data_IF_556433905381
#
_entry.id   IF_556433905381
#
_cell.length_a   1.000
_cell.length_b   1.000
_cell.length_c   1.000
_cell.angle_alpha   90.00
_cell.angle_beta   90.00
_cell.angle_gamma   90.00
#
_symmetry.space_group_name_H-M   'P 1'
#
loop_
_entity.id
_entity.type
_entity.pdbx_description
1 polymer ?
#
# COMPACT_ATOMS: atom_id res chain seq x y z
N UNK A 1 28.38 -0.02 -5.19
CA UNK A 1 27.59 -0.73 -3.75
C UNK A 1 26.87 -2.14 -4.13
N UNK A 2 26.90 -2.94 -2.60
CA UNK A 2 26.51 -4.29 -2.69
C UNK A 2 25.40 -4.06 -2.11
N UNK A 3 24.00 -4.16 -2.89
CA UNK A 3 22.84 -4.80 -2.52
C UNK A 3 22.18 -5.87 -1.76
N UNK A 4 21.21 -6.08 -1.38
CA UNK A 4 20.65 -7.31 -0.31
C UNK A 4 19.38 -6.87 -0.33
N UNK A 5 18.77 -8.19 -1.45
CA UNK A 5 17.48 -8.07 -1.12
C UNK A 5 16.84 -9.87 -0.29
N UNK A 6 15.80 -9.21 0.83
CA UNK A 6 15.49 -10.01 1.33
C UNK A 6 13.77 -9.99 1.30
N UNK A 7 13.27 -11.28 1.06
CA UNK A 7 11.53 -11.38 1.07
C UNK A 7 11.29 -11.03 -0.73
N UNK A 8 12.15 -11.87 -1.66
CA UNK A 8 12.36 -11.01 -2.75
C UNK A 8 10.89 -11.56 -3.39
N UNK A 9 11.05 -13.17 -2.96
CA UNK A 9 9.53 -14.24 -3.69
C UNK A 9 8.42 -13.87 -2.44
N UNK A 10 8.22 -13.07 -2.14
CA UNK A 10 6.31 -12.59 -1.39
C UNK A 10 6.20 -11.94 -2.03
N UNK A 11 4.81 -11.77 -1.95
CA UNK A 11 3.73 -10.77 -2.82
C UNK A 11 4.24 -9.73 -2.98
N UNK A 12 4.84 -8.82 -2.23
CA UNK A 12 5.61 -7.50 -2.13
C UNK A 12 6.51 -7.64 -3.02
N UNK A 13 7.52 -8.93 -2.45
CA UNK A 13 8.73 -8.81 -3.03
C UNK A 13 8.81 -9.11 -4.79
N UNK A 14 7.92 -10.00 -4.96
CA UNK A 14 7.68 -10.50 -6.31
C UNK A 14 7.55 -9.20 -7.17
N UNK A 15 6.30 -8.09 -6.79
CA UNK A 15 6.35 -7.21 -7.40
C UNK A 15 7.34 -6.04 -7.63
N UNK A 16 8.05 -6.17 -6.34
CA UNK A 16 9.43 -5.10 -6.40
C UNK A 16 10.50 -5.83 -7.68
N UNK A 17 10.36 -6.99 -7.48
CA UNK A 17 11.72 -7.43 -8.39
C UNK A 17 11.14 -7.38 -10.07
N UNK A 18 9.69 -7.52 -10.19
CA UNK A 18 9.23 -7.39 -11.00
C UNK A 18 9.27 -6.16 -11.99
N UNK A 19 8.79 -5.11 -11.26
CA UNK A 19 9.26 -3.19 -11.25
C UNK A 19 10.69 -3.21 -11.86
N UNK A 20 11.29 -3.55 -10.72
CA UNK A 20 12.77 -3.48 -11.45
C UNK A 20 13.36 -4.03 -12.43
N UNK A 21 12.89 -4.97 -13.08
CA UNK A 21 13.00 -5.58 -14.81
C UNK A 21 12.70 -4.62 -15.48
N UNK A 22 11.41 -3.94 -15.63
CA UNK A 22 10.52 -3.35 -16.20
C UNK A 22 11.28 -2.32 -16.05
N UNK A 23 11.66 -1.59 -15.38
CA UNK A 23 12.44 -0.06 -15.11
C UNK A 23 13.90 -0.42 -15.24
N UNK A 24 14.46 -1.47 -15.98
CA UNK A 24 15.65 -1.79 -15.94
C UNK A 24 16.68 -1.45 -15.32
N UNK A 25 16.43 -1.55 -13.73
CA UNK A 25 16.83 -0.82 -12.38
C UNK A 25 18.23 -1.56 -11.73
N UNK A 26 18.03 -2.69 -12.23
CA UNK A 26 19.37 -3.95 -12.07
C UNK A 26 20.76 -3.31 -12.58
N UNK A 27 20.53 -2.45 -13.67
CA UNK A 27 21.41 -1.70 -14.62
C UNK A 27 22.02 -0.50 -13.65
N UNK A 28 22.03 -0.25 -12.82
CA UNK A 28 22.21 0.38 -11.44
C UNK A 28 22.80 0.20 -10.35
N UNK A 29 22.61 -1.24 -10.69
CA UNK A 29 23.25 -1.95 -9.09
C UNK A 29 24.66 -3.00 -9.55
N UNK A 30 25.56 -2.52 -8.76
CA UNK A 30 26.88 -2.93 -9.38
C UNK A 30 26.83 -4.54 -8.80
N UNK A 31 26.06 -4.70 -7.19
CA UNK A 31 26.42 -6.10 -7.23
C UNK A 31 24.96 -6.43 -6.46
N UNK A 32 24.04 -7.30 -7.11
CA UNK A 32 23.06 -7.83 -6.06
C UNK A 32 23.00 -8.84 -5.43
N UNK A 33 22.90 -9.20 -4.20
CA UNK A 33 22.73 -10.50 -3.13
C UNK A 33 21.29 -10.54 -3.38
N UNK A 34 20.66 -12.36 -3.33
CA UNK A 34 19.71 -12.14 -2.36
C UNK A 34 20.05 -13.41 -1.27
N UNK A 35 19.01 -12.80 -0.36
CA UNK A 35 18.51 -13.88 1.23
C UNK A 35 17.24 -14.76 1.16
N UNK A 36 17.69 -15.43 1.80
CA UNK A 36 16.15 -16.60 2.27
C UNK A 36 15.86 -16.73 3.30
N UNK A 37 15.07 -17.20 3.87
CA UNK A 37 15.12 -17.69 5.10
C UNK A 37 14.83 -19.10 5.36
N UNK A 38 14.66 -19.49 4.35
CA UNK A 38 14.56 -20.96 4.10
C UNK A 38 15.43 -22.25 2.57
N UNK A 39 15.87 -21.54 2.06
CA UNK A 39 16.37 -22.13 0.88
C UNK A 39 18.25 -21.54 0.74
N UNK A 40 18.72 -21.46 2.01
CA UNK A 40 19.82 -21.05 2.27
C UNK A 40 21.31 -22.13 1.19
N UNK A 41 22.34 -21.40 0.11
CA UNK A 41 22.53 -22.18 -0.80
C UNK A 41 21.77 -22.71 -2.09
N UNK A 42 20.56 -22.34 -1.98
CA UNK A 42 20.44 -22.58 -3.61
C UNK A 42 20.17 -21.24 -4.45
N UNK A 43 20.29 -21.33 -6.04
CA UNK A 43 20.30 -20.75 -6.87
C UNK A 43 19.63 -19.49 -6.96
N UNK A 44 20.46 -18.35 -6.41
CA UNK A 44 20.08 -17.45 -6.79
C UNK A 44 19.11 -17.01 -8.43
N UNK A 45 18.32 -15.63 -8.25
CA UNK A 45 17.69 -15.41 -9.62
C UNK A 45 18.70 -14.67 -10.27
N UNK A 46 18.84 -14.99 -11.75
CA UNK A 46 19.76 -14.14 -12.75
C UNK A 46 18.90 -12.72 -13.15
N UNK A 47 19.24 -11.88 -12.47
CA UNK A 47 19.33 -10.11 -12.96
C UNK A 47 20.25 -10.10 -13.59
N UNK A 48 21.56 -10.26 -14.03
CA UNK A 48 22.93 -9.73 -14.72
C UNK A 48 23.98 -9.76 -13.68
N UNK A 49 24.03 -8.78 -12.83
CA UNK A 49 24.90 -8.56 -11.72
C UNK A 49 25.24 -9.51 -10.22
N UNK A 50 23.89 -10.31 -10.27
CA UNK A 50 24.05 -11.51 -9.17
C UNK A 50 24.87 -12.13 -8.63
N UNK A 51 25.20 -12.46 -7.18
CA UNK A 51 25.48 -13.32 -6.59
C UNK A 51 24.96 -14.65 -7.37
N UNK A 52 25.25 -15.71 -7.15
CA UNK A 52 24.74 -17.09 -7.94
C UNK A 52 24.29 -18.10 -6.82
N UNK A 53 24.40 -17.82 -5.75
CA UNK A 53 23.72 -18.57 -4.39
C UNK A 53 23.29 -17.27 -3.77
N UNK A 54 21.84 -18.09 -3.19
CA UNK A 54 20.78 -17.42 -1.96
C UNK A 54 21.87 -17.40 -0.37
N UNK A 55 21.50 -16.50 0.05
CA UNK A 55 22.62 -16.29 1.36
C UNK A 55 21.18 -16.59 2.59
N UNK A 56 22.05 -16.81 3.12
CA UNK A 56 21.12 -16.48 5.08
C UNK A 56 20.69 -15.48 5.08
N UNK A 57 19.28 -15.42 5.01
CA UNK A 57 18.74 -13.81 5.47
C UNK A 57 18.78 -13.74 6.88
N UNK A 58 19.29 -14.62 8.23
CA UNK A 58 19.22 -14.27 9.55
C UNK A 58 20.96 -14.04 9.71
N UNK A 59 21.84 -14.85 8.57
CA UNK A 59 23.54 -14.22 9.22
C UNK A 59 23.73 -12.97 9.19
N UNK A 60 23.58 -12.58 10.17
CA UNK A 60 24.50 -10.88 10.53
C UNK A 60 25.75 -10.54 10.10
N UNK A 61 26.28 -11.23 9.78
CA UNK A 61 27.87 -10.93 9.50
C UNK A 61 27.63 -11.06 7.86
N UNK A 62 27.01 -11.62 6.96
CA UNK A 62 26.56 -11.46 5.73
C UNK A 62 25.76 -10.52 4.98
N UNK A 63 24.52 -10.00 6.21
CA UNK A 63 24.11 -8.99 5.93
C UNK A 63 24.69 -7.95 6.21
N UNK A 64 25.72 -7.54 7.05
CA UNK A 64 26.95 -6.89 7.18
C UNK A 64 27.59 -6.07 6.28
N UNK A 65 27.96 -6.87 5.23
CA UNK A 65 28.71 -6.71 3.93
C UNK A 65 27.88 -6.00 3.04
N UNK A 66 26.82 -5.82 3.19
CA UNK A 66 25.66 -4.90 2.12
C UNK A 66 25.90 -3.19 2.44
N UNK A 67 25.98 -2.82 1.53
CA UNK A 67 25.59 -1.24 1.57
C UNK A 67 24.30 -1.09 1.84
N UNK A 68 23.43 -1.60 1.48
CA UNK A 68 22.11 -1.30 1.04
C UNK A 68 21.54 -2.56 1.25
N UNK A 69 20.52 -3.08 1.93
CA UNK A 69 19.71 -3.82 2.07
C UNK A 69 17.88 -3.81 2.26
N UNK A 70 17.47 -4.05 1.36
CA UNK A 70 15.82 -3.63 0.84
C UNK A 70 15.38 -5.07 1.32
N UNK A 71 14.25 -5.24 2.14
CA UNK A 71 13.83 -6.22 2.69
C UNK A 71 12.03 -5.94 2.47
N UNK A 72 11.18 -7.01 1.94
CA UNK A 72 9.90 -7.70 1.43
C UNK A 72 9.59 -8.46 2.70
N UNK A 73 10.55 -8.80 3.53
CA UNK A 73 9.81 -10.25 5.01
C UNK A 73 9.30 -10.25 5.86
N UNK A 74 8.73 -8.59 5.99
CA UNK A 74 7.92 -8.61 6.69
C UNK A 74 8.41 -8.04 8.91
N UNK A 75 6.97 -7.65 9.05
CA UNK A 75 7.77 -6.86 10.39
C UNK A 75 8.25 -8.02 11.46
N UNK A 76 8.44 -9.35 11.28
CA UNK A 76 8.92 -10.04 12.79
C UNK A 76 10.20 -10.38 12.12
N UNK A 77 10.64 -10.18 10.92
CA UNK A 77 12.03 -10.03 10.60
C UNK A 77 13.02 -8.73 10.93
N UNK A 78 11.88 -7.63 10.50
CA UNK A 78 12.74 -6.40 11.45
C UNK A 78 13.26 -6.29 12.41
N UNK A 79 12.30 -6.75 13.49
CA UNK A 79 12.42 -7.12 14.51
C UNK A 79 13.24 -8.27 15.04
N UNK A 80 13.39 -9.02 14.65
CA UNK A 80 14.82 -9.79 14.53
C UNK A 80 15.85 -9.52 14.29
N UNK A 81 16.11 -8.93 13.06
CA UNK A 81 17.24 -8.42 12.43
C UNK A 81 17.94 -6.80 12.36
N UNK A 82 16.67 -6.44 12.46
CA UNK A 82 17.49 -4.92 12.42
C UNK A 82 18.55 -4.25 13.55
N UNK A 83 17.97 -4.77 14.79
CA UNK A 83 18.76 -4.35 15.44
C UNK A 83 19.98 -5.25 16.09
N UNK A 84 20.24 -6.17 15.77
CA UNK A 84 21.47 -7.15 15.67
C UNK A 84 22.69 -6.38 14.97
N UNK A 85 22.01 -6.23 13.53
CA UNK A 85 22.75 -5.84 12.28
C UNK A 85 23.42 -4.12 12.92
N UNK A 86 22.65 -3.30 13.51
CA UNK A 86 23.24 -2.17 14.04
C UNK A 86 24.26 -2.30 15.11
N UNK A 87 23.71 -3.03 16.23
CA UNK A 87 24.49 -3.56 16.99
C UNK A 87 25.86 -3.50 16.91
N UNK A 88 26.43 -4.57 15.55
CA UNK A 88 27.22 -4.99 14.97
C UNK A 88 28.14 -3.70 14.29
N UNK A 89 27.54 -2.74 14.38
CA UNK A 89 28.44 -1.82 14.00
C UNK A 89 28.01 -1.14 12.22
N UNK A 90 27.13 -2.15 11.90
CA UNK A 90 26.64 -1.60 10.17
C UNK A 90 25.90 0.06 10.10
N UNK A 91 26.47 0.03 9.20
CA UNK A 91 26.21 1.39 8.69
C UNK A 91 25.43 1.50 7.46
N UNK A 92 25.05 0.86 6.84
CA UNK A 92 24.10 0.83 5.24
C UNK A 92 22.82 1.34 5.40
N UNK A 93 22.31 1.33 4.43
CA UNK A 93 20.75 1.68 4.17
C UNK A 93 19.94 0.46 4.30
N UNK A 94 18.88 0.70 5.17
CA UNK A 94 17.98 0.04 5.30
C UNK A 94 16.69 0.34 4.80
N UNK A 95 16.22 -0.30 3.40
CA UNK A 95 15.02 -0.17 2.91
C UNK A 95 13.97 -1.37 3.44
N UNK A 96 12.66 -1.12 4.07
CA UNK A 96 11.84 -1.92 4.46
C UNK A 96 10.48 -1.61 3.72
N UNK A 97 9.95 -2.53 3.48
CA UNK A 97 8.26 -2.57 3.16
C UNK A 97 7.39 -2.56 4.72
N UNK A 98 8.09 -3.25 5.79
CA UNK A 98 7.41 -3.31 7.20
C UNK A 98 7.21 -2.16 7.75
N UNK A 99 6.31 -2.19 8.78
CA UNK A 99 5.57 -1.11 9.11
C UNK A 99 6.54 -0.93 10.36
N UNK A 100 7.53 -1.70 11.03
CA UNK A 100 8.25 -1.56 12.33
C UNK A 100 8.87 -0.64 12.61
N UNK A 101 9.16 0.25 11.52
CA UNK A 101 10.45 1.26 11.85
C UNK A 101 9.75 2.49 11.63
N UNK A 102 8.60 2.38 10.76
CA UNK A 102 7.60 3.82 10.68
C UNK A 102 7.69 4.94 10.99
N UNK A 103 7.63 4.83 12.60
CA UNK A 103 7.81 6.05 13.83
C UNK A 103 8.90 6.10 15.06
N UNK A 104 9.75 5.49 14.26
CA UNK A 104 11.34 5.82 14.91
C UNK A 104 11.78 7.43 13.82
N UNK A 105 12.16 8.28 14.96
CA UNK A 105 12.70 9.03 14.93
C UNK A 105 13.77 9.35 13.89
N UNK A 106 14.72 7.98 13.77
CA UNK A 106 15.44 8.00 12.77
C UNK A 106 14.90 7.43 11.54
N UNK A 107 13.69 7.18 11.21
CA UNK A 107 13.65 6.88 9.91
C UNK A 107 12.55 8.04 9.15
N UNK A 108 12.38 7.56 7.76
CA UNK A 108 12.00 8.47 7.30
C UNK A 108 10.77 7.69 6.54
N UNK A 109 9.84 7.99 6.39
CA UNK A 109 8.60 6.96 5.13
C UNK A 109 9.08 7.67 4.05
N UNK A 110 8.79 6.98 3.03
CA UNK A 110 8.58 7.34 1.47
C UNK A 110 7.90 6.98 0.56
N UNK A 111 7.82 8.29 -0.14
CA UNK A 111 6.78 8.79 -1.10
C UNK A 111 7.53 9.70 -1.81
N UNK A 112 8.48 9.55 -2.48
CA UNK A 112 9.19 10.51 -3.28
C UNK A 112 8.25 11.55 -4.20
N UNK A 113 7.51 10.88 -5.04
CA UNK A 113 6.23 11.58 -5.49
C UNK A 113 5.91 13.25 -4.57
N UNK A 114 5.63 12.66 -3.36
CA UNK A 114 4.57 13.52 -2.35
C UNK A 114 5.81 14.12 -1.78
N UNK A 115 7.06 13.42 -1.47
CA UNK A 115 7.75 13.84 -0.11
C UNK A 115 9.44 13.66 -0.22
N UNK A 116 9.97 14.21 -1.77
CA UNK A 116 11.28 13.80 -2.32
C UNK A 116 12.21 15.32 -1.11
N UNK A 117 11.65 16.35 -0.83
CA UNK A 117 12.58 17.27 -0.55
C UNK A 117 12.63 16.44 1.52
N UNK A 118 11.71 16.10 1.68
CA UNK A 118 11.99 14.98 3.01
C UNK A 118 13.29 13.82 3.17
N UNK A 119 12.73 12.80 1.66
CA UNK A 119 13.82 12.41 1.15
C UNK A 119 15.57 13.09 0.91
N UNK A 120 15.73 13.67 0.21
CA UNK A 120 16.77 14.52 0.44
C UNK A 120 17.18 14.99 1.22
N UNK A 121 16.73 15.56 2.04
CA UNK A 121 17.03 16.46 3.22
C UNK A 121 17.51 15.00 4.53
N UNK A 122 16.88 13.88 4.76
CA UNK A 122 17.29 12.58 5.56
C UNK A 122 18.58 12.19 5.07
N UNK A 123 19.00 11.79 3.39
CA UNK A 123 20.33 11.55 3.08
C UNK A 123 21.30 12.64 3.40
N UNK A 124 20.73 13.91 3.18
CA UNK A 124 22.12 15.01 3.61
C UNK A 124 21.79 14.93 4.93
N UNK A 125 21.75 14.68 5.80
CA UNK A 125 21.33 14.67 7.16
C UNK A 125 21.95 13.10 7.91
N UNK A 126 22.73 12.03 6.88
CA UNK A 126 23.19 11.24 7.49
C UNK A 126 22.01 9.96 7.88
N UNK A 127 20.72 10.03 7.64
CA UNK A 127 19.85 8.94 7.66
C UNK A 127 19.54 7.89 7.04
N UNK A 128 20.25 6.25 7.40
CA UNK A 128 20.32 4.89 7.04
C UNK A 128 18.41 4.95 6.48
N UNK A 129 17.44 4.87 8.08
CA UNK A 129 16.32 4.00 7.78
C UNK A 129 15.27 4.63 6.27
N UNK A 130 14.62 4.19 5.59
CA UNK A 130 14.11 4.39 4.41
C UNK A 130 13.00 3.38 4.47
N UNK A 131 11.72 4.02 4.70
CA UNK A 131 10.20 2.73 5.36
C UNK A 131 9.18 3.07 4.50
N UNK A 132 8.92 2.20 3.93
CA UNK A 132 7.69 2.25 3.06
C UNK A 132 6.11 2.65 3.57
N UNK A 133 5.51 3.46 3.57
CA UNK A 133 4.39 4.02 4.27
C UNK A 133 3.39 2.97 4.25
N UNK A 134 2.47 3.27 4.77
CA UNK A 134 0.70 2.38 4.88
C UNK A 134 0.53 2.91 3.10
N UNK A 135 -0.19 1.57 3.05
CA UNK A 135 -0.59 1.24 1.25
C UNK A 135 -1.97 2.57 1.48
N UNK A 136 -2.60 2.38 2.27
CA UNK A 136 -4.40 3.46 1.71
C UNK A 136 -3.56 4.99 2.22
N UNK A 137 -2.57 5.14 3.08
CA UNK A 137 -1.90 6.47 2.85
C UNK A 137 -1.14 6.57 1.66
N UNK A 138 -0.69 6.02 1.19
CA UNK A 138 0.37 6.40 -0.01
C UNK A 138 -0.35 6.56 -1.00
N UNK A 139 -1.25 5.87 -0.65
CA UNK A 139 -2.29 6.11 -2.21
C UNK A 139 -3.53 7.47 -2.08
N UNK A 140 -3.69 7.35 -0.86
CA UNK A 140 -4.08 8.72 -0.43
C UNK A 140 -3.12 10.46 -0.99
N UNK A 141 -2.08 10.09 -0.74
CA UNK A 141 -1.55 11.31 -1.04
C UNK A 141 -0.85 10.83 -2.22
N UNK A 142 -0.65 9.98 -2.86
CA UNK A 142 -0.38 9.90 -4.19
C UNK A 142 -1.58 10.91 -5.15
N UNK A 143 -2.99 10.56 -4.74
CA UNK A 143 -4.20 11.28 -5.54
C UNK A 143 -4.31 12.88 -4.76
N UNK A 144 -4.44 12.90 -3.77
CA UNK A 144 -4.59 14.06 -3.32
C UNK A 144 -3.22 15.08 -2.86
N UNK A 145 -1.87 14.91 -3.00
CA UNK A 145 -0.83 15.30 -2.40
C UNK A 145 -0.98 16.67 -2.66
N UNK A 146 -1.44 17.33 -4.38
CA UNK A 146 -1.33 18.48 -4.46
C UNK A 146 -1.94 19.15 -3.42
N UNK A 147 -2.80 19.24 -3.13
CA UNK A 147 -3.58 19.62 -1.93
C UNK A 147 -2.90 19.66 -0.58
N UNK A 148 -2.40 18.38 -0.07
CA UNK A 148 -1.65 18.78 1.17
C UNK A 148 -0.46 19.65 1.10
N UNK A 149 0.40 19.58 -0.30
CA UNK A 149 1.60 20.22 -1.02
C UNK A 149 1.44 21.97 -0.72
N UNK A 150 0.28 21.98 -1.09
CA UNK A 150 -0.48 23.45 -1.30
C UNK A 150 -0.89 24.16 0.36
N UNK A 151 -0.84 23.84 1.40
CA UNK A 151 -1.62 23.61 2.51
C UNK A 151 -2.84 24.01 2.75
N UNK A 152 -3.74 23.51 1.41
CA UNK A 152 -4.89 23.35 1.57
C UNK A 152 -5.91 22.95 2.30
N UNK A 153 -5.22 21.75 3.06
CA UNK A 153 -6.47 20.72 3.29
C UNK A 153 -6.01 20.89 4.95
N UNK A 154 -7.92 21.46 5.43
CA UNK A 154 -7.99 22.11 7.34
C UNK A 154 -7.65 20.75 7.94
N UNK A 155 -8.54 19.79 7.50
CA UNK A 155 -9.08 17.88 7.69
C UNK A 155 -9.44 17.60 6.51
N UNK A 156 -9.33 16.22 6.63
CA UNK A 156 -9.71 14.92 6.13
C UNK A 156 -10.08 13.74 6.79
N UNK A 157 -11.57 13.09 6.36
CA UNK A 157 -11.89 11.73 6.59
C UNK A 157 -11.55 11.05 5.20
N UNK A 158 -11.17 10.02 5.82
CA UNK A 158 -10.80 8.55 4.64
C UNK A 158 -11.33 7.46 5.04
N UNK A 159 -12.64 6.98 4.33
CA UNK A 159 -13.44 5.80 4.37
C UNK A 159 -12.54 4.78 3.92
N UNK A 160 -11.91 3.91 3.52
CA UNK A 160 -11.05 2.88 3.41
C UNK A 160 -11.96 1.58 2.62
N UNK A 161 -11.64 1.44 1.70
CA UNK A 161 -12.45 0.16 1.07
C UNK A 161 -11.55 -0.70 0.47
N UNK A 162 -10.79 -1.52 2.04
CA UNK A 162 -9.40 -2.36 1.38
C UNK A 162 -9.65 -3.64 0.91
N UNK A 163 -8.53 -3.88 -0.29
CA UNK A 163 -8.66 -5.25 -0.75
C UNK A 163 -7.90 -6.19 0.25
N UNK A 164 -7.99 -7.64 -0.51
CA UNK A 164 -7.89 -8.82 0.54
C UNK A 164 -6.20 -8.64 0.04
N UNK A 165 -5.73 -8.07 -0.76
CA UNK A 165 -3.55 -8.14 -0.41
C UNK A 165 -3.14 -7.62 0.45
N UNK A 166 -3.85 -6.28 0.87
CA UNK A 166 -2.90 -6.24 2.58
C UNK A 166 -3.11 -6.56 3.48
N UNK A 167 -3.90 -7.72 3.55
CA UNK A 167 -3.90 -9.16 4.79
C UNK A 167 -3.08 -9.89 4.43
N UNK A 168 -2.41 -9.78 2.95
CA UNK A 168 -1.45 -10.84 2.00
C UNK A 168 -2.27 -11.93 1.66
N UNK A 169 -0.99 -13.09 1.00
CA UNK A 169 -1.33 -13.69 0.21
C UNK A 169 -2.88 -14.84 0.51
N UNK A 170 -2.60 -15.80 1.90
CA UNK A 170 -3.33 -16.38 2.25
C UNK A 170 -4.89 -16.09 2.01
N UNK A 171 -5.17 -14.80 2.64
CA UNK A 171 -6.30 -14.02 2.64
C UNK A 171 -6.40 -13.73 1.09
N UNK A 172 -6.00 -13.70 -0.03
CA UNK A 172 -5.93 -13.30 -0.83
C UNK A 172 -6.99 -15.34 -1.47
N UNK A 173 -6.45 -15.42 -1.36
CA UNK A 173 -6.95 -17.29 -1.70
C UNK A 173 -8.05 -17.46 -1.22
N UNK A 174 -8.31 -17.15 0.17
CA UNK A 174 -9.41 -17.44 1.12
C UNK A 174 -10.60 -16.71 0.19
N UNK A 175 -10.30 -15.21 -0.17
CA UNK A 175 -11.74 -14.59 -0.98
C UNK A 175 -11.60 -15.28 -2.31
N UNK A 176 -10.88 -15.58 -3.11
CA UNK A 176 -11.05 -16.47 -4.12
C UNK A 176 -11.97 -18.08 -3.78
N UNK A 177 -11.41 -18.65 -2.52
CA UNK A 177 -12.18 -19.69 -2.44
C UNK A 177 -13.64 -19.51 -1.91
N UNK A 178 -14.02 -18.21 -1.19
CA UNK A 178 -15.57 -18.21 -0.54
C UNK A 178 -15.85 -17.69 -1.61
N UNK A 179 -15.55 -17.06 -2.74
CA UNK A 179 -16.36 -16.92 -4.35
C UNK A 179 -16.81 -18.07 -4.83
N UNK A 180 -16.16 -18.90 -4.66
CA UNK A 180 -15.91 -19.97 -5.93
C UNK A 180 -17.23 -21.25 -5.15
N UNK A 181 -16.37 -21.24 -3.11
CA UNK A 181 -18.01 -21.85 -2.38
C UNK A 181 -19.39 -21.50 -2.52
N UNK A 182 -19.30 -19.75 -2.74
CA UNK A 182 -20.78 -19.66 -3.00
C UNK A 182 -21.52 -19.57 -4.00
N UNK A 183 -20.80 -20.00 -5.07
CA UNK A 183 -21.28 -20.08 -6.46
C UNK A 183 -21.56 -21.63 -6.40
N UNK A 184 -20.52 -22.52 -5.72
CA UNK A 184 -21.19 -24.18 -5.75
C UNK A 184 -22.80 -24.22 -5.16
N UNK A 185 -23.17 -23.45 -4.30
CA UNK A 185 -24.14 -23.91 -3.29
C UNK A 185 -25.14 -22.99 -4.46
N UNK A 186 -25.35 -22.53 -5.38
CA UNK A 186 -26.37 -21.87 -5.85
C UNK A 186 -26.57 -22.25 -7.21
N UNK A 187 -25.19 -23.09 -8.17
CA UNK A 187 -24.92 -23.14 -9.57
C UNK A 187 -25.92 -23.76 -10.29
N UNK A 188 -26.71 -24.65 -9.50
CA UNK A 188 -28.13 -24.77 -10.34
C UNK A 188 -29.23 -24.34 -10.42
N UNK A 189 -29.23 -23.41 -9.46
CA UNK A 189 -30.12 -22.11 -9.38
C UNK A 189 -30.59 -21.01 -10.17
N UNK A 190 -28.66 -20.76 -10.80
CA UNK A 190 -28.44 -19.63 -11.28
C UNK A 190 -28.25 -20.10 -13.11
N UNK A 191 -28.20 -21.78 -13.04
CA UNK A 191 -28.73 -22.49 -14.57
C UNK A 191 -30.17 -22.75 -14.43
N UNK A 192 -30.88 -22.70 -14.02
CA UNK A 192 -32.21 -22.51 -14.05
C UNK A 192 -33.39 -21.23 -13.82
N UNK A 193 -33.46 -20.11 -15.24
CA UNK A 193 -34.09 -19.06 -15.50
C UNK A 193 -35.48 -18.71 -14.51
N UNK A 194 -35.77 -20.06 -14.35
CA UNK A 194 -37.22 -20.23 -13.34
C UNK A 194 -37.25 -20.37 -11.87
N UNK A 195 -35.47 -20.11 -11.66
CA UNK A 195 -35.48 -20.34 -10.08
C UNK A 195 -35.69 -18.24 -9.28
N UNK A 196 -36.47 -18.50 -8.38
CA UNK A 196 -36.93 -16.95 -7.75
C UNK A 196 -35.10 -16.99 -7.16
N UNK A 197 -35.38 -15.64 -6.98
CA UNK A 197 -33.97 -15.05 -6.61
C UNK A 197 -33.44 -14.62 -5.22
N UNK A 198 -34.73 -14.96 -3.91
CA UNK A 198 -34.95 -14.77 -3.03
C UNK A 198 -34.65 -16.31 -2.32
N UNK A 199 -34.49 -17.17 -3.57
CA UNK A 199 -34.18 -18.38 -2.87
C UNK A 199 -32.54 -18.85 -2.75
N UNK A 200 -32.28 -18.14 -4.20
CA UNK A 200 -30.30 -17.83 -3.87
C UNK A 200 -30.12 -17.17 -3.00
N UNK A 201 -30.85 -16.05 -2.70
CA UNK A 201 -30.49 -15.14 -1.85
C UNK A 201 -30.45 -15.92 -0.52
N UNK A 202 -31.31 -16.37 -0.18
CA UNK A 202 -31.45 -16.92 1.27
C UNK A 202 -30.53 -18.38 1.35
N UNK A 203 -30.17 -18.99 0.00
CA UNK A 203 -28.98 -19.97 0.23
C UNK A 203 -27.63 -19.64 0.67
N UNK A 204 -27.27 -18.63 -0.18
CA UNK A 204 -26.06 -17.10 -0.07
C UNK A 204 -26.12 -16.78 1.31
N UNK A 205 -27.06 -16.38 2.00
CA UNK A 205 -26.96 -15.67 3.14
C UNK A 205 -26.56 -16.85 4.44
N UNK A 206 -27.29 -18.43 4.30
CA UNK A 206 -27.58 -19.70 5.15
C UNK A 206 -25.68 -20.20 4.99
N UNK A 207 -25.20 -19.67 3.96
CA UNK A 207 -24.32 -20.36 3.51
C UNK A 207 -22.62 -20.00 4.93
N UNK A 208 -22.94 -18.08 4.44
CA UNK A 208 -22.13 -17.15 4.99
C UNK A 208 -22.64 -17.67 6.72
N UNK A 209 -23.49 -17.81 6.71
CA UNK A 209 -23.62 -17.75 8.13
C UNK A 209 -22.98 -19.43 8.84
N UNK A 210 -22.69 -20.09 7.85
CA UNK A 210 -22.30 -21.82 8.28
C UNK A 210 -21.02 -21.72 9.03
N UNK A 211 -20.37 -22.95 9.41
CA UNK A 211 -19.35 -23.50 9.31
C UNK A 211 -18.54 -23.95 8.23
N UNK A 212 -19.26 -24.12 7.67
CA UNK A 212 -18.95 -24.69 6.03
C UNK A 212 -18.01 -23.63 5.31
N UNK A 213 -18.49 -22.22 5.13
CA UNK A 213 -17.45 -21.35 4.56
C UNK A 213 -16.43 -21.21 4.94
N UNK A 214 -15.55 -21.00 4.00
CA UNK A 214 -14.02 -20.95 3.98
C UNK A 214 -13.69 -19.41 4.51
N UNK A 215 -13.48 -18.85 6.27
CA UNK A 215 -12.94 -18.04 6.93
C UNK A 215 -12.02 -18.05 7.82
N UNK A 216 -11.24 -19.29 7.31
CA UNK A 216 -9.46 -19.77 8.37
C UNK A 216 -8.73 -18.12 8.77
N UNK A 217 -8.82 -17.30 7.73
CA UNK A 217 -7.79 -16.21 7.84
C UNK A 217 -8.26 -14.87 8.06
N UNK A 218 -9.67 -14.60 7.78
CA UNK A 218 -10.21 -13.63 7.84
C UNK A 218 -11.02 -13.55 9.20
N UNK A 219 -11.71 -14.85 9.83
CA UNK A 219 -12.20 -15.39 10.41
C UNK A 219 -13.75 -15.00 10.53
N UNK A 220 -14.23 -14.37 9.83
CA UNK A 220 -15.32 -14.12 8.90
C UNK A 220 -15.57 -13.94 7.79
N UNK A 221 -16.62 -14.37 6.97
CA UNK A 221 -16.73 -14.09 5.48
C UNK A 221 -16.35 -12.78 4.92
N UNK A 222 -15.83 -12.84 3.97
CA UNK A 222 -15.53 -11.76 3.09
C UNK A 222 -16.04 -11.23 1.73
N UNK A 223 -16.08 -12.64 0.76
CA UNK A 223 -17.03 -12.84 -0.37
C UNK A 223 -18.15 -12.53 0.09
N UNK A 224 -18.77 -11.54 -0.71
CA UNK A 224 -20.44 -11.10 -0.36
C UNK A 224 -20.71 -10.75 0.70
N UNK A 225 -19.31 -9.93 1.71
CA UNK A 225 -19.40 -9.21 2.58
C UNK A 225 -18.99 -8.11 2.79
N UNK A 226 -18.29 -7.50 3.67
CA UNK A 226 -17.32 -6.68 4.33
C UNK A 226 -16.73 -7.21 5.72
N UNK A 227 -15.75 -6.52 5.99
CA UNK A 227 -15.34 -6.61 7.37
C UNK A 227 -15.06 -4.68 8.03
N UNK A 228 -15.73 -4.49 8.97
CA UNK A 228 -15.77 -2.97 9.22
C UNK A 228 -14.30 -2.60 10.32
N UNK A 229 -12.83 -3.68 10.75
CA UNK A 229 -12.82 -3.58 10.90
C UNK A 229 -11.07 -4.08 10.52
N UNK A 230 -10.20 -3.51 10.41
CA UNK A 230 -9.06 -3.73 10.16
C UNK A 230 -7.63 -3.66 11.14
N UNK A 231 -6.80 -4.65 11.66
CA UNK A 231 -5.60 -4.08 12.24
C UNK A 231 -5.99 -4.72 13.80
N UNK A 232 -5.26 -4.60 14.95
CA UNK A 232 -5.54 -4.53 16.41
C UNK A 232 -6.17 -3.26 16.78
N UNK A 233 -7.28 -3.37 17.77
CA UNK A 233 -7.83 -2.28 18.53
C UNK A 233 -6.95 -1.57 19.46
N UNK A 234 -6.72 -0.36 19.04
CA UNK A 234 -6.20 0.37 20.16
C UNK A 234 -6.52 0.38 22.11
N UNK A 235 -8.05 0.26 21.91
CA UNK A 235 -8.33 0.36 22.93
C UNK A 235 -9.20 1.93 23.52
N UNK A 236 -9.12 2.70 22.09
CA UNK A 236 -10.11 4.48 22.78
C UNK A 236 -10.88 3.93 21.18
N UNK A 237 -11.22 3.15 20.90
CA UNK A 237 -12.78 3.19 19.59
C UNK A 237 -12.08 3.05 18.25
N UNK A 238 -10.48 2.95 18.23
CA UNK A 238 -9.77 3.22 16.77
C UNK A 238 -9.21 2.16 16.75
N UNK A 239 -8.68 1.69 15.27
CA UNK A 239 -7.89 0.70 15.10
C UNK A 239 -6.50 1.47 14.51
N UNK A 240 -5.75 -0.20 14.93
CA UNK A 240 -4.25 0.11 14.43
C UNK A 240 -4.46 1.34 13.05
N UNK A 241 -5.27 0.77 11.78
CA UNK A 241 -4.85 0.53 10.76
C UNK A 241 -5.48 1.88 10.37
N UNK A 242 -6.71 2.98 10.84
CA UNK A 242 -7.07 4.20 11.14
C UNK A 242 -6.13 4.98 11.62
N UNK A 243 -5.10 4.73 12.70
CA UNK A 243 -4.39 5.60 13.54
C UNK A 243 -3.46 6.02 12.38
N UNK A 244 -2.82 5.04 11.36
CA UNK A 244 -1.91 5.64 10.99
C UNK A 244 -2.39 6.19 9.77
N UNK A 245 -3.90 6.46 9.31
CA UNK A 245 -3.98 7.69 9.01
C UNK A 245 -3.34 8.69 8.54
N UNK A 246 -3.44 9.48 10.20
CA UNK A 246 -3.12 10.88 10.56
C UNK A 246 -1.55 10.68 11.22
N UNK A 247 -1.07 9.51 11.35
CA UNK A 247 0.62 10.16 11.97
C UNK A 247 1.30 9.60 10.83
N UNK A 248 0.64 8.93 10.15
CA UNK A 248 1.71 8.28 8.57
C UNK A 248 1.77 9.67 8.06
N UNK A 249 0.67 10.14 7.17
CA UNK A 249 0.74 11.21 6.37
C UNK A 249 1.43 12.36 7.00
N UNK A 250 1.25 12.84 8.67
CA UNK A 250 1.57 14.01 9.02
C UNK A 250 3.62 13.81 8.56
N UNK A 251 3.92 12.60 8.86
CA UNK A 251 5.04 12.02 9.23
C UNK A 251 5.82 11.98 7.47
N UNK A 252 4.86 11.85 6.49
CA UNK A 252 5.39 11.64 5.16
C UNK A 252 5.48 13.18 4.76
N UNK A 253 4.37 13.99 5.32
CA UNK A 253 4.36 15.66 4.39
C UNK A 253 5.88 16.09 5.53
N UNK A 254 6.29 15.80 6.60
CA UNK A 254 6.98 16.46 7.75
C UNK A 254 6.49 17.77 8.45
N UNK A 255 5.35 16.88 8.67
CA UNK A 255 4.24 18.14 9.09
C UNK A 255 3.62 17.39 10.49
N UNK A 256 5.09 16.87 11.44
CA UNK A 256 4.79 16.62 12.73
C UNK A 256 4.47 17.61 14.08
N UNK A 257 5.16 18.42 13.89
CA UNK A 257 4.96 19.70 15.17
C UNK A 257 3.33 20.45 14.77
N UNK A 258 2.51 20.27 13.14
CA UNK A 258 1.98 20.73 12.87
C UNK A 258 0.95 20.10 12.42
N UNK A 259 0.26 18.99 12.73
CA UNK A 259 -0.55 17.87 12.03
C UNK A 259 -1.71 18.58 11.30
N UNK A 260 -1.89 18.20 10.22
CA UNK A 260 -3.39 17.88 9.50
C UNK A 260 -4.10 16.72 10.37
N UNK A 261 -5.35 17.17 10.80
CA UNK A 261 -6.20 16.01 11.23
C UNK A 261 -6.87 15.46 10.17
N UNK A 262 -6.47 13.87 10.32
CA UNK A 262 -6.88 13.15 9.44
C UNK A 262 -7.52 11.57 10.26
N UNK A 263 -8.84 11.33 9.85
CA UNK A 263 -9.15 10.32 10.52
C UNK A 263 -10.18 9.68 9.65
N UNK A 264 -11.11 8.85 10.22
CA UNK A 264 -11.74 7.61 8.98
C UNK A 264 -11.78 6.20 9.39
N UNK A 265 -12.61 5.35 8.61
CA UNK A 265 -12.90 4.00 9.31
C UNK A 265 -12.20 3.34 8.10
N UNK A 266 -11.67 2.23 8.47
CA UNK A 266 -11.02 0.97 7.63
C UNK A 266 -11.54 -0.44 7.29
N UNK A 267 -12.09 -0.58 6.62
CA UNK A 267 -12.92 -1.58 5.69
C UNK A 267 -12.14 -2.39 4.71
N UNK A 268 -12.34 -3.60 5.02
CA UNK A 268 -11.77 -4.68 4.09
C UNK A 268 -13.17 -5.28 3.10
N UNK A 269 -12.98 -5.62 1.82
CA UNK A 269 -13.98 -5.61 1.04
C UNK A 269 -13.08 -6.80 -0.04
N UNK A 270 -14.08 -7.53 -0.32
CA UNK A 270 -13.77 -8.47 -1.53
C UNK A 270 -13.34 -8.02 -2.94
N UNK A 271 -12.75 -7.13 -3.02
CA UNK A 271 -11.38 -7.19 -3.67
C UNK A 271 -10.00 -7.71 -3.27
N UNK A 272 -9.22 -8.21 -4.44
CA UNK A 272 -8.34 -8.56 -4.36
C UNK A 272 -7.31 -7.45 -4.36
N UNK A 273 -7.11 -7.11 -5.05
CA UNK A 273 -5.52 -6.04 -4.84
C UNK A 273 -5.74 -4.28 -5.02
N UNK A 274 -6.57 -3.89 -5.89
CA UNK A 274 -7.07 -2.21 -5.44
C UNK A 274 -7.26 -1.83 -4.28
N UNK A 275 -6.95 -0.87 -3.47
CA UNK A 275 -7.95 -0.19 -2.19
C UNK A 275 -8.73 1.20 -3.55
N UNK A 276 -9.56 1.20 -2.67
CA UNK A 276 -10.40 2.61 -2.78
C UNK A 276 -10.98 3.14 -1.77
N UNK A 277 -10.74 4.60 -1.55
CA UNK A 277 -11.51 5.60 -1.03
C UNK A 277 -12.39 6.93 -1.10
N UNK A 278 -13.18 6.81 -0.18
CA UNK A 278 -14.14 7.87 -0.12
C UNK A 278 -13.52 9.04 0.60
N UNK A 279 -13.28 9.79 0.30
CA UNK A 279 -12.60 11.13 0.84
C UNK A 279 -13.47 12.24 0.96
N UNK A 280 -13.97 13.30 2.06
CA UNK A 280 -14.25 14.18 2.40
C UNK A 280 -13.11 15.06 3.25
N UNK A 281 -12.82 16.16 2.43
CA UNK A 281 -12.02 17.18 3.01
C UNK A 281 -12.32 18.61 3.05
N UNK A 282 -12.19 19.14 4.42
CA UNK A 282 -12.69 20.65 4.47
C UNK A 282 -10.92 21.13 3.90
N UNK A 283 -11.15 22.53 3.33
CA UNK A 283 -10.18 23.27 2.30
C UNK A 283 -10.17 24.17 3.32
N UNK A 284 -9.09 24.82 3.71
CA UNK A 284 -9.15 26.10 4.01
C UNK A 284 -9.52 27.40 3.95
N UNK A 285 -10.35 27.50 2.54
CA UNK A 285 -10.62 28.28 1.86
C UNK A 285 -11.44 27.77 0.99
N UNK A 286 -12.17 28.41 0.09
CA UNK A 286 -13.66 28.21 -1.16
C UNK A 286 -12.71 28.04 -2.24
N UNK A 287 -12.63 27.00 -2.48
CA UNK A 287 -11.65 27.19 -4.44
C UNK A 287 -12.47 26.38 -5.23
N UNK A 288 -12.49 27.21 -6.64
CA UNK A 288 -13.45 26.51 -7.58
C UNK A 288 -13.18 25.23 -7.59
N UNK A 289 -14.11 24.25 -8.12
CA UNK A 289 -13.59 22.61 -8.39
C UNK A 289 -12.72 22.78 -9.49
N UNK A 290 -12.25 23.67 -10.59
CA UNK A 290 -11.86 23.75 -11.37
C UNK A 290 -10.26 24.13 -11.50
N UNK A 291 -9.89 24.58 -10.48
CA UNK A 291 -8.55 24.42 -9.23
C UNK A 291 -7.97 23.62 -8.77
N UNK A 292 -9.13 23.32 -8.15
CA UNK A 292 -8.51 21.80 -7.26
C UNK A 292 -8.13 21.19 -8.15
N UNK A 293 -9.06 20.67 -9.43
CA UNK A 293 -8.38 19.47 -10.39
C UNK A 293 -7.61 19.55 -11.11
N UNK A 294 -7.13 20.69 -11.25
CA UNK A 294 -6.10 21.33 -12.17
C UNK A 294 -4.93 21.16 -10.93
N UNK A 295 -4.47 21.50 -9.50
CA UNK A 295 -3.86 21.34 -8.51
C UNK A 295 -3.54 20.14 -8.59
N UNK A 296 -4.64 18.79 -8.89
CA UNK A 296 -4.60 17.78 -8.14
C UNK A 296 -3.81 16.87 -9.74
N UNK A 297 -4.16 17.43 -10.86
CA UNK A 297 -3.22 16.80 -12.22
C UNK A 297 -2.36 17.00 -12.15
N UNK A 298 -1.94 18.64 -11.80
CA UNK A 298 -0.54 18.99 -11.30
C UNK A 298 1.06 18.50 -10.16
N UNK A 299 0.23 17.68 -9.76
CA UNK A 299 0.82 17.16 -8.68
C UNK A 299 1.97 15.92 -8.71
N UNK A 300 1.57 15.04 -9.33
CA UNK A 300 2.44 14.05 -10.19
C UNK A 300 2.07 13.33 -11.41
N UNK A 301 2.87 12.79 -12.09
CA UNK A 301 2.98 12.11 -13.46
C UNK A 301 1.71 10.69 -13.38
N UNK A 302 1.56 10.45 -11.92
CA UNK A 302 0.58 9.17 -11.81
C UNK A 302 -0.66 9.52 -11.52
N UNK A 303 -1.00 10.96 -10.80
CA UNK A 303 -2.64 11.09 -10.65
C UNK A 303 -3.36 10.95 -11.83
N UNK A 304 -4.45 10.47 -11.93
CA UNK A 304 -5.35 10.95 -12.98
C UNK A 304 -6.77 11.83 -12.79
N UNK A 305 -7.08 12.76 -13.35
CA UNK A 305 -8.30 13.48 -12.47
C UNK A 305 -9.53 13.18 -13.86
N UNK A 306 -10.07 11.92 -12.67
CA UNK A 306 -11.77 12.02 -13.73
C UNK A 306 -12.58 12.89 -13.51
N UNK A 307 -13.11 13.28 -15.06
CA UNK A 307 -14.49 14.13 -14.84
C UNK A 307 -15.96 13.78 -13.87
N UNK A 308 -16.10 14.63 -13.30
CA UNK A 308 -17.33 13.93 -12.11
C UNK A 308 -18.65 13.48 -12.55
N UNK A 309 -18.48 12.79 -14.10
CA UNK A 309 -19.41 12.21 -14.86
C UNK A 309 -19.86 10.71 -14.52
N UNK A 310 -20.88 10.76 -14.90
CA UNK A 310 -21.36 9.10 -14.19
C UNK A 310 -20.35 8.03 -15.06
N UNK A 311 -20.59 7.84 -16.27
CA UNK A 311 -20.13 6.94 -17.14
C UNK A 311 -18.24 6.96 -16.80
N UNK A 312 -17.86 7.92 -16.71
CA UNK A 312 -16.24 8.34 -16.32
C UNK A 312 -16.40 7.61 -14.90
N UNK A 313 -16.68 8.06 -13.91
CA UNK A 313 -16.83 7.49 -12.71
C UNK A 313 -16.83 5.90 -12.76
N UNK A 314 -18.03 5.43 -13.35
CA UNK A 314 -18.26 3.77 -13.37
C UNK A 314 -17.08 3.14 -14.29
N UNK A 315 -16.49 3.56 -14.86
CA UNK A 315 -15.62 2.75 -15.56
C UNK A 315 -14.16 3.02 -15.53
N UNK A 316 -13.73 4.70 -14.95
CA UNK A 316 -12.56 4.66 -14.48
C UNK A 316 -11.87 4.42 -12.96
N UNK A 317 -12.96 4.70 -12.00
CA UNK A 317 -12.82 4.59 -10.89
C UNK A 317 -13.05 3.20 -9.96
N UNK A 318 -12.25 2.09 -10.65
CA UNK A 318 -12.59 1.28 -10.25
C UNK A 318 -11.39 0.17 -10.13
N UNK A 319 -11.52 -1.02 -9.33
CA UNK A 319 -10.08 -1.86 -9.02
C UNK A 319 -9.84 -2.41 -10.55
N UNK A 320 -11.25 -3.15 -10.71
CA UNK A 320 -10.94 -3.79 -12.04
C UNK A 320 -10.31 -2.98 -12.99
N UNK A 321 -10.45 -1.67 -13.69
CA UNK A 321 -9.69 -0.61 -14.28
C UNK A 321 -8.07 -0.36 -13.88
N UNK A 322 -8.02 -0.44 -12.16
CA UNK A 322 -6.61 0.07 -11.79
C UNK A 322 -5.38 -1.07 -11.75
N UNK A 323 -5.95 -2.67 -11.57
CA UNK A 323 -5.20 -3.30 -11.14
C UNK A 323 -3.65 -3.68 -12.21
N UNK A 324 -2.88 -3.35 -11.42
CA UNK A 324 -2.06 -3.69 -12.40
C UNK A 324 -1.15 -2.61 -12.57
N UNK A 325 -1.87 -1.65 -12.84
CA UNK A 325 -1.10 0.12 -13.32
C UNK A 325 -0.69 0.83 -12.10
N UNK A 326 0.45 1.54 -12.66
CA UNK A 326 0.77 2.92 -11.73
C UNK A 326 -0.26 3.94 -11.65
N UNK A 327 -1.27 3.88 -12.35
CA UNK A 327 -2.11 5.02 -12.38
C UNK A 327 -2.81 5.28 -11.20
N UNK A 328 -3.31 6.28 -10.21
CA UNK A 328 -3.86 6.88 -9.52
C UNK A 328 -4.87 7.49 -9.82
N UNK A 329 -6.12 7.13 -10.38
CA UNK A 329 -6.88 8.04 -10.89
C UNK A 329 -8.15 8.69 -9.48
N UNK A 330 -7.97 9.61 -9.41
CA UNK A 330 -9.09 10.60 -8.45
C UNK A 330 -10.14 11.13 -8.78
N UNK A 331 -11.77 11.18 -8.88
CA UNK A 331 -12.75 12.15 -9.36
C UNK A 331 -13.84 11.95 -7.92
N UNK A 332 -15.01 12.41 -8.71
CA UNK A 332 -16.03 12.84 -7.50
C UNK A 332 -15.32 13.80 -6.97
N UNK A 333 -14.93 14.78 -7.81
CA UNK A 333 -15.23 15.61 -6.73
C UNK A 333 -15.77 17.08 -6.97
N UNK A 334 -16.46 17.37 -6.24
CA UNK A 334 -17.28 18.18 -6.37
C UNK A 334 -17.37 18.87 -4.88
N UNK A 335 -18.32 20.11 -4.21
CA UNK A 335 -18.77 20.94 -3.67
C UNK A 335 -19.43 19.65 -2.36
N UNK A 336 -19.64 20.07 -1.41
CA UNK A 336 -20.56 18.94 -0.66
C UNK A 336 -21.45 19.97 0.27
N UNK A 337 -22.63 19.90 0.44
CA UNK A 337 -23.69 20.69 0.82
C UNK A 337 -23.61 21.43 2.20
N UNK A 338 -22.25 21.24 2.86
CA UNK A 338 -21.86 21.34 4.12
C UNK A 338 -21.24 22.83 3.76
N UNK A 339 -20.67 23.28 2.56
CA UNK A 339 -20.34 25.18 2.48
C UNK A 339 -18.89 24.97 1.33
N UNK A 340 -18.82 26.02 0.60
CA UNK A 340 -17.97 25.90 -0.21
C UNK A 340 -16.50 24.97 -0.08
N UNK A 341 -15.93 25.15 1.29
CA UNK A 341 -14.96 24.80 1.51
C UNK A 341 -14.91 23.11 1.92
N UNK A 342 -15.74 22.53 1.81
CA UNK A 342 -16.17 20.97 1.79
C UNK A 342 -16.07 20.06 0.67
N UNK A 343 -15.58 19.50 0.33
CA UNK A 343 -14.81 19.00 -1.09
C UNK A 343 -15.62 16.88 -0.48
N UNK A 344 -15.64 16.78 -1.56
CA UNK A 344 -15.27 14.69 -1.68
C UNK A 344 -14.74 15.18 -2.53
N UNK A 345 -13.58 13.95 -2.71
CA UNK A 345 -13.10 12.80 -3.35
C UNK A 345 -13.43 11.39 -3.24
N UNK A 346 -12.98 10.67 -4.89
CA UNK A 346 -12.89 9.06 -4.38
C UNK A 346 -11.42 8.99 -5.29
N UNK A 347 -11.24 7.56 -4.82
CA UNK A 347 -10.22 7.43 -5.33
C UNK A 347 -9.62 6.19 -5.56
N UNK A 348 -8.99 5.32 -6.44
CA UNK A 348 -8.38 3.60 -5.91
C UNK A 348 -6.77 3.62 -6.94
N UNK A 349 -6.68 2.71 -6.31
CA UNK A 349 -4.75 2.59 -6.51
C UNK A 349 -4.79 1.03 -6.02
N UNK A 350 -3.55 0.69 -6.67
CA UNK A 350 -3.27 -0.64 -6.24
C UNK A 350 -2.09 -0.93 -5.58
N UNK A 351 -2.58 -1.24 -4.44
CA UNK A 351 -1.77 -1.42 -3.10
C UNK A 351 -0.44 -2.32 -3.15
N UNK A 352 -0.39 -2.95 -4.25
CA UNK A 352 1.12 -3.78 -3.81
C UNK A 352 1.60 -3.08 -5.09
N UNK A 353 1.88 -1.85 -5.92
CA UNK A 353 2.70 -1.04 -6.13
C UNK A 353 3.03 0.52 -5.55
N UNK A 354 1.88 1.00 -5.15
CA UNK A 354 2.09 2.40 -5.14
C UNK A 354 1.83 2.24 -3.15
N UNK A 355 1.35 1.53 -3.13
CA UNK A 355 1.24 1.15 -1.60
C UNK A 355 2.01 0.52 -0.96
N UNK A 356 3.09 -0.27 -1.79
CA UNK A 356 3.55 -1.28 -1.25
C UNK A 356 5.20 -0.95 -1.99
N UNK A 357 5.14 -1.94 -3.16
CA UNK A 357 6.75 -2.16 -4.43
C UNK A 357 7.48 -0.51 -4.79
N UNK A 358 6.43 0.10 -5.43
CA UNK A 358 7.22 1.41 -5.77
C UNK A 358 7.92 2.30 -5.21
N UNK A 359 7.54 2.67 -3.71
CA UNK A 359 8.24 3.64 -3.05
C UNK A 359 9.52 3.14 -2.98
N UNK A 360 9.78 1.52 -2.71
CA UNK A 360 10.89 1.19 -2.28
C UNK A 360 11.76 1.13 -3.47
N UNK A 361 11.51 0.74 -4.36
CA UNK A 361 11.76 0.53 -5.72
C UNK A 361 12.48 2.22 -6.08
N UNK A 362 11.57 2.97 -5.88
CA UNK A 362 12.36 4.08 -6.33
C UNK A 362 13.11 5.22 -5.02
N UNK A 363 13.36 4.81 -3.48
CA UNK A 363 14.34 4.98 -3.05
C UNK A 363 15.46 4.32 -2.75
N UNK A 364 15.44 3.23 -3.54
CA UNK A 364 16.36 2.42 -3.88
C UNK A 364 17.42 2.95 -4.91
N UNK A 365 16.49 3.82 -5.86
CA UNK A 365 17.36 4.49 -6.38
C UNK A 365 17.64 5.92 -6.49
N UNK A 366 16.88 6.43 -5.51
CA UNK A 366 17.63 8.05 -5.68
C UNK A 366 18.83 7.90 -4.07
N UNK A 367 19.07 6.51 -3.36
CA UNK A 367 19.87 5.93 -2.82
C UNK A 367 21.39 5.95 -3.43
N UNK A 368 20.94 4.97 -4.77
CA UNK A 368 22.03 4.26 -5.40
C UNK A 368 22.54 6.36 -6.27
N UNK A 369 21.80 7.33 -6.30
CA UNK A 369 21.59 8.52 -7.14
C UNK A 369 21.51 8.75 -8.27
N UNK A 370 20.28 7.78 -8.35
CA UNK A 370 20.33 7.19 -9.93
C UNK A 370 18.43 7.62 -10.55
N UNK A 371 17.91 8.32 -9.75
CA UNK A 371 16.71 8.92 -9.94
C UNK A 371 16.51 10.33 -9.42
#
# INVERSE_FOLDING_TARGET
>A
MKVGFVGWRGMVGSVLMQRMQEENDFAHIPEAFFFTTSNVGGVAPDFGQAAKTLLDANDVAELAKMDIIVTCQGGDYTKSVFQPLRDSGWNGYWIDAASSLRMKDDAIIVLDPVNRNVIDNGLKNGVKNYIGGNCTVSLMLMALGGLFQNDLVEWATSMTYQAASGAGAKNMRELISGMGAIHAQVADELADPSSAILDIDRKVSDFLRSEDYPKANFGVPLAGSLIPWIDVDLGNGQSKEEWKGGVETNKILGRSDNPTVIDGLCVRIGSMRCHSQAITLKLKKDLPVSEIEAILAGANDWVKVIPNEKEASIHELTPAKVTGTLSVPVGRIRKLGMGGEYISAFTVGDQLLWGAAEPLRRVLRIVLGSL
#
